data_IF_632175399794
#
_entry.id   IF_632175399794
#
_cell.length_a   1.000
_cell.length_b   1.000
_cell.length_c   1.000
_cell.angle_alpha   90.00
_cell.angle_beta   90.00
_cell.angle_gamma   90.00
#
_symmetry.space_group_name_H-M   'P 1'
#
loop_
_entity.id
_entity.type
_entity.pdbx_description
1 polymer ?
#
# COMPACT_ATOMS: atom_id res chain seq x y z
N UNK A 1 -20.96 8.46 -7.38
CA UNK A 1 -19.56 9.72 -6.61
C UNK A 1 -20.45 10.79 -5.79
N UNK A 2 -21.25 11.53 -7.23
CA UNK A 2 -22.38 12.83 -6.64
C UNK A 2 -22.64 13.10 -5.07
N UNK A 3 -23.15 12.01 -4.80
CA UNK A 3 -23.81 12.38 -2.69
C UNK A 3 -22.22 12.49 -2.55
N UNK A 4 -21.48 11.72 -2.34
CA UNK A 4 -19.91 11.48 -1.58
C UNK A 4 -19.46 13.17 -1.35
N UNK A 5 -19.44 13.58 -2.93
CA UNK A 5 -18.81 15.06 -3.21
C UNK A 5 -19.47 16.29 -2.52
N UNK A 6 -20.64 16.01 -2.64
CA UNK A 6 -22.02 17.12 -2.68
C UNK A 6 -21.63 16.90 -1.09
N UNK A 7 -21.62 16.04 -0.14
CA UNK A 7 -21.65 15.82 1.44
C UNK A 7 -20.60 16.58 2.19
N UNK A 8 -19.27 15.85 1.43
CA UNK A 8 -17.62 16.59 1.68
C UNK A 8 -17.91 18.07 1.45
N UNK A 9 -18.77 18.88 0.36
CA UNK A 9 -18.75 20.47 0.56
C UNK A 9 -19.32 20.72 1.61
N UNK A 10 -20.47 20.29 1.66
CA UNK A 10 -21.44 20.87 2.80
C UNK A 10 -20.47 20.71 4.25
N UNK A 11 -19.67 19.97 4.44
CA UNK A 11 -18.69 19.72 5.46
C UNK A 11 -17.12 20.20 5.40
N UNK A 12 -17.02 21.14 4.30
CA UNK A 12 -16.15 21.83 3.99
C UNK A 12 -15.19 21.02 4.31
N UNK A 13 -14.88 19.55 3.96
CA UNK A 13 -13.81 18.78 3.73
C UNK A 13 -13.27 19.26 2.36
N UNK A 14 -11.74 19.53 2.35
CA UNK A 14 -11.11 19.34 1.06
C UNK A 14 -10.87 17.86 0.17
N UNK A 15 -10.91 17.62 -0.89
CA UNK A 15 -10.99 16.29 -1.28
C UNK A 15 -9.94 16.55 -3.22
N UNK A 16 -9.32 15.32 -3.36
CA UNK A 16 -9.41 15.09 -4.58
C UNK A 16 -9.82 14.20 -5.53
N UNK A 17 -10.02 14.82 -6.35
CA UNK A 17 -11.18 13.88 -7.64
C UNK A 17 -9.95 13.21 -8.67
N UNK A 18 -9.99 11.62 -9.01
CA UNK A 18 -9.13 11.27 -10.02
C UNK A 18 -9.52 10.28 -10.27
N UNK A 19 -9.49 9.58 -11.58
CA UNK A 19 -10.05 8.54 -12.32
C UNK A 19 -8.53 8.07 -12.77
N UNK A 20 -8.89 6.56 -12.65
CA UNK A 20 -7.59 5.17 -13.07
C UNK A 20 -8.38 4.63 -14.14
N UNK A 21 -7.93 4.28 -15.23
CA UNK A 21 -8.37 3.59 -16.57
C UNK A 21 -7.19 2.23 -16.30
N UNK A 22 -7.92 1.00 -15.97
CA UNK A 22 -7.30 -0.03 -16.47
C UNK A 22 -8.04 -1.57 -16.82
N UNK A 23 -7.60 -2.28 -18.51
CA UNK A 23 -8.01 -2.68 -18.93
C UNK A 23 -9.04 -2.14 -19.58
N UNK A 24 -9.85 -0.98 -19.90
CA UNK A 24 -10.89 -0.28 -20.20
C UNK A 24 -11.54 -0.21 -19.25
N UNK A 25 -11.72 -0.11 -18.01
CA UNK A 25 -12.37 -0.41 -16.87
C UNK A 25 -12.06 1.09 -16.21
N UNK A 26 -12.80 2.00 -16.23
CA UNK A 26 -12.98 3.51 -15.40
C UNK A 26 -13.30 3.23 -14.16
N UNK A 27 -12.66 3.57 -12.99
CA UNK A 27 -12.72 3.92 -11.67
C UNK A 27 -12.55 5.30 -11.29
N UNK A 28 -13.43 5.96 -10.77
CA UNK A 28 -13.56 6.96 -10.15
C UNK A 28 -13.37 6.92 -8.99
N UNK A 29 -12.11 8.02 -8.52
CA UNK A 29 -11.31 8.07 -7.03
C UNK A 29 -11.79 9.19 -6.36
N UNK A 30 -12.19 9.43 -4.62
CA UNK A 30 -11.69 10.34 -4.39
C UNK A 30 -11.67 10.36 -3.22
N UNK A 31 -10.46 11.21 -2.75
CA UNK A 31 -9.31 11.21 -2.12
C UNK A 31 -9.26 12.62 -0.96
N UNK A 32 -9.82 12.42 0.89
CA UNK A 32 -10.03 13.14 1.82
C UNK A 32 -9.01 12.86 2.69
N UNK A 33 -8.49 14.14 3.79
CA UNK A 33 -8.11 13.31 5.49
C UNK A 33 -9.37 13.59 6.16
N UNK A 34 -9.56 12.51 6.77
CA UNK A 34 -9.91 12.85 8.43
C UNK A 34 -9.34 13.50 9.10
N UNK A 35 -10.20 13.83 10.19
CA UNK A 35 -9.80 14.80 11.65
C UNK A 35 -8.51 14.45 11.97
N UNK A 36 -8.18 13.02 11.87
CA UNK A 36 -7.03 12.74 12.63
C UNK A 36 -5.61 12.84 11.09
N UNK A 37 -6.31 13.15 10.36
CA UNK A 37 -5.15 13.05 9.38
C UNK A 37 -4.86 12.05 8.62
N UNK A 38 -5.82 10.65 8.93
CA UNK A 38 -5.53 9.32 7.70
C UNK A 38 -6.13 10.11 6.75
N UNK A 39 -5.56 9.37 5.46
CA UNK A 39 -6.29 9.45 4.13
C UNK A 39 -7.52 8.35 3.72
N UNK A 40 -8.48 8.65 3.63
CA UNK A 40 -9.18 8.24 3.04
C UNK A 40 -9.27 8.12 1.32
N UNK A 41 -9.94 6.71 0.99
CA UNK A 41 -9.83 6.44 -0.52
C UNK A 41 -11.71 6.05 -0.71
N UNK A 42 -12.31 7.06 -1.92
CA UNK A 42 -13.61 6.58 -2.09
C UNK A 42 -13.99 6.10 -3.89
N UNK A 43 -13.34 5.45 -4.08
CA UNK A 43 -13.77 4.59 -5.47
C UNK A 43 -15.77 3.99 -5.99
N UNK A 44 -15.82 4.33 -6.99
CA UNK A 44 -16.90 3.89 -7.87
C UNK A 44 -16.64 2.37 -8.24
N UNK A 45 -16.53 1.49 -7.64
CA UNK A 45 -15.94 -0.02 -8.05
C UNK A 45 -17.15 -0.51 -8.71
N UNK A 46 -18.63 -0.15 -9.04
CA UNK A 46 -19.89 -0.65 -10.08
C UNK A 46 -19.16 -1.78 -11.28
N UNK A 47 -18.37 -1.35 -11.98
CA UNK A 47 -17.64 -2.23 -13.12
C UNK A 47 -16.60 -2.73 -12.91
N UNK A 48 -15.99 -3.28 -11.76
CA UNK A 48 -15.11 -4.19 -11.37
C UNK A 48 -15.97 -5.21 -11.42
N UNK A 49 -14.66 -6.37 -11.69
CA UNK A 49 -15.44 -7.95 -12.51
C UNK A 49 -15.83 -7.76 -10.75
N UNK A 50 -16.63 -9.40 -10.11
CA UNK A 50 -16.86 -9.65 -9.06
C UNK A 50 -16.30 -11.58 -9.37
N UNK A 51 -15.46 -12.11 -8.65
CA UNK A 51 -14.85 -12.94 -8.54
C UNK A 51 -15.06 -13.49 -7.56
N UNK A 52 -16.21 -14.81 -7.37
CA UNK A 52 -16.33 -15.19 -6.07
C UNK A 52 -15.24 -16.01 -5.49
N UNK A 53 -14.66 -15.74 -4.39
CA UNK A 53 -13.43 -16.56 -3.63
C UNK A 53 -14.18 -18.17 -3.39
N UNK A 54 -13.59 -19.00 -3.80
CA UNK A 54 -13.74 -20.00 -3.75
C UNK A 54 -13.70 -20.44 -1.85
N UNK A 55 -14.52 -21.53 -1.24
CA UNK A 55 -14.46 -22.16 -0.24
C UNK A 55 -13.03 -21.93 0.42
N UNK A 56 -11.61 -23.16 -0.22
CA UNK A 56 -10.85 -23.20 -0.17
C UNK A 56 -10.06 -22.40 -0.11
N UNK A 57 -10.14 -21.36 -1.20
CA UNK A 57 -9.07 -19.98 -0.45
C UNK A 57 -9.27 -19.42 1.01
N UNK A 58 -10.21 -19.66 1.53
CA UNK A 58 -9.93 -18.58 2.76
C UNK A 58 -8.80 -19.60 3.55
N UNK A 59 -7.80 -19.34 3.38
CA UNK A 59 -6.44 -19.88 4.27
C UNK A 59 -6.45 -18.91 5.34
N UNK A 60 -7.29 -19.21 6.32
CA UNK A 60 -6.72 -18.26 7.69
C UNK A 60 -5.83 -17.95 7.88
N UNK A 61 -4.98 -16.92 8.02
CA UNK A 61 -3.51 -16.50 8.00
C UNK A 61 -3.12 -16.53 9.45
N UNK A 62 -3.87 -17.47 10.65
CA UNK A 62 -3.28 -17.51 11.62
C UNK A 62 -1.88 -18.39 12.27
N UNK A 63 -1.08 -18.77 11.28
CA UNK A 63 0.28 -19.63 11.36
C UNK A 63 1.48 -18.97 10.56
N UNK A 64 1.23 -18.03 10.32
CA UNK A 64 2.26 -16.33 10.05
C UNK A 64 3.38 -16.45 10.78
N UNK A 65 4.23 -17.60 11.73
CA UNK A 65 4.95 -17.68 13.06
C UNK A 65 6.04 -16.68 12.05
N UNK A 66 6.25 -15.45 12.19
CA UNK A 66 7.15 -14.86 11.64
C UNK A 66 8.36 -14.86 13.14
N UNK A 67 9.51 -15.88 12.76
CA UNK A 67 10.50 -16.07 13.78
C UNK A 67 11.67 -15.36 12.56
N UNK A 68 11.66 -14.12 12.78
CA UNK A 68 12.75 -13.08 11.96
C UNK A 68 13.59 -12.41 13.25
N UNK A 69 15.17 -13.73 13.14
CA UNK A 69 15.95 -13.17 13.73
C UNK A 69 16.55 -13.62 15.11
N UNK A 70 17.29 -15.06 15.01
CA UNK A 70 17.89 -14.73 16.24
C UNK A 70 19.75 -15.20 16.29
N UNK A 71 19.89 -14.93 15.09
CA UNK A 71 21.25 -15.37 14.57
C UNK A 71 22.32 -13.98 14.46
N UNK A 72 22.05 -13.07 14.71
CA UNK A 72 22.97 -11.60 14.52
C UNK A 72 23.80 -11.12 15.43
N UNK A 73 23.43 -12.08 16.92
CA UNK A 73 24.71 -10.69 17.77
C UNK A 73 25.61 -11.08 18.57
N UNK A 74 26.25 -12.05 17.54
CA UNK A 74 28.00 -12.49 17.82
C UNK A 74 28.83 -12.55 17.51
N UNK A 75 28.80 -11.02 16.57
CA UNK A 75 29.70 -10.81 15.59
C UNK A 75 30.37 -8.93 15.70
N UNK A 76 29.66 -8.55 16.78
CA UNK A 76 29.85 -6.86 16.73
C UNK A 76 30.46 -6.48 18.36
N UNK A 77 31.63 -7.72 18.98
CA UNK A 77 32.91 -7.46 19.90
C UNK A 77 34.17 -7.71 19.41
N UNK A 78 34.77 -6.78 18.51
CA UNK A 78 35.76 -6.77 17.89
C UNK A 78 35.63 -5.52 17.10
N UNK A 79 36.46 -4.60 17.60
CA UNK A 79 37.01 -2.86 16.61
C UNK A 79 36.55 -2.06 17.38
N UNK A 80 37.03 -1.28 17.97
CA UNK A 80 37.11 -0.40 18.50
C UNK A 80 38.27 0.46 17.85
N UNK A 81 38.22 1.68 16.92
CA UNK A 81 38.78 2.09 16.97
C UNK A 81 38.43 3.31 15.63
N UNK A 82 37.89 4.76 15.59
CA UNK A 82 37.60 5.76 15.06
C UNK A 82 38.39 6.06 13.89
N UNK A 83 38.06 7.07 12.98
CA UNK A 83 36.66 8.46 12.81
C UNK A 83 35.86 8.19 11.30
N UNK A 84 35.39 9.78 11.56
CA UNK A 84 33.81 9.41 11.03
C UNK A 84 34.15 9.95 9.43
N UNK A 85 33.87 9.25 8.32
CA UNK A 85 33.99 10.22 6.70
C UNK A 85 32.13 9.86 6.51
N UNK A 86 31.55 10.87 6.16
CA UNK A 86 30.00 10.84 5.50
C UNK A 86 29.95 10.03 4.17
N UNK A 87 29.12 9.20 4.09
CA UNK A 87 28.47 8.90 2.48
C UNK A 87 27.29 8.44 2.93
N UNK A 88 26.19 8.79 2.55
CA UNK A 88 24.70 8.83 2.27
C UNK A 88 24.65 7.81 0.93
N UNK A 89 24.98 6.46 1.23
CA UNK A 89 24.79 5.61 -0.23
C UNK A 89 23.48 5.06 0.20
N UNK A 90 22.79 5.36 -1.20
CA UNK A 90 21.37 4.81 -1.04
C UNK A 90 21.08 3.43 -1.10
N UNK A 91 20.30 2.80 -0.56
CA UNK A 91 20.32 1.37 -0.63
C UNK A 91 19.66 1.06 -2.08
N UNK A 92 19.84 0.09 -2.79
CA UNK A 92 19.59 -0.15 -3.96
C UNK A 92 17.83 -0.74 -3.75
N UNK A 93 17.09 -0.09 -4.87
CA UNK A 93 15.77 -0.88 -4.60
C UNK A 93 15.22 -1.87 -4.51
N UNK A 94 14.73 -2.22 -3.97
CA UNK A 94 13.55 -3.84 -3.69
C UNK A 94 13.23 -3.94 -4.71
N UNK A 95 14.03 -5.08 -5.45
CA UNK A 95 12.91 -5.60 -6.68
C UNK A 95 12.02 -6.16 -6.30
N UNK A 96 10.74 -5.76 -6.94
CA UNK A 96 9.57 -6.90 -6.96
C UNK A 96 9.74 -7.48 -7.77
N UNK A 97 9.71 -8.56 -7.98
CA UNK A 97 9.33 -9.74 -9.02
C UNK A 97 8.15 -9.48 -9.89
N UNK A 98 8.41 -9.01 -11.03
CA UNK A 98 7.60 -9.36 -11.79
C UNK A 98 6.89 -10.72 -12.15
N UNK A 99 6.64 -11.00 -11.74
CA UNK A 99 5.86 -12.23 -11.77
C UNK A 99 4.03 -12.41 -12.26
N UNK A 100 3.24 -11.11 -12.38
CA UNK A 100 2.08 -10.78 -12.83
C UNK A 100 1.74 -9.90 -12.91
N UNK A 101 2.51 -9.42 -14.35
CA UNK A 101 1.73 -8.60 -15.21
C UNK A 101 1.62 -9.25 -16.57
N UNK A 102 0.23 -9.97 -17.07
CA UNK A 102 0.19 -9.90 -18.35
C UNK A 102 -1.39 -9.48 -18.37
N UNK A 103 -1.59 -7.93 -18.65
CA UNK A 103 -2.81 -7.25 -18.91
C UNK A 103 -2.23 -7.22 -20.56
N UNK A 104 -2.86 -7.61 -21.50
CA UNK A 104 -3.50 -7.42 -22.54
C UNK A 104 -5.35 -6.58 -22.67
#
# INVERSE_FOLDING_TARGET
MATVEKKLKEMKIEYVKSRVEEGGIYVDQLFFHDPDGTMIEICNCDNLPVIPLSADAVRTCSLVNCNVQQQQQQQIQQMIEMPPQQRLTCLPSVHITEDYLHCA
#
